data_IF_182626037012
#
_entry.id   IF_182626037012
#
_cell.length_a   1.000
_cell.length_b   1.000
_cell.length_c   1.000
_cell.angle_alpha   90.00
_cell.angle_beta   90.00
_cell.angle_gamma   90.00
#
_symmetry.space_group_name_H-M   'P 1'
#
loop_
_entity.id
_entity.type
_entity.pdbx_description
1 polymer ?
#
# COMPACT_ATOMS: atom_id res chain seq x y z
N UNK A 1 14.94 -20.94 16.87
CA UNK A 1 15.45 -20.85 15.39
C UNK A 1 14.57 -19.40 14.90
N UNK A 2 15.44 -18.93 14.14
CA UNK A 2 14.62 -17.19 13.50
C UNK A 2 13.64 -17.77 12.54
N UNK A 3 12.59 -17.37 12.75
CA UNK A 3 11.89 -17.92 11.74
C UNK A 3 11.76 -17.00 10.54
N UNK A 4 12.80 -16.62 10.15
CA UNK A 4 12.74 -15.78 9.22
C UNK A 4 12.49 -15.50 7.66
N UNK A 5 11.55 -17.09 7.14
CA UNK A 5 10.77 -17.21 6.20
C UNK A 5 9.66 -16.31 5.57
N UNK A 6 9.27 -16.30 6.96
CA UNK A 6 7.72 -15.04 6.73
C UNK A 6 7.55 -13.88 7.07
N UNK A 7 8.65 -13.95 7.18
CA UNK A 7 8.94 -11.95 6.99
C UNK A 7 9.03 -11.54 5.72
N UNK A 8 10.04 -12.42 5.07
CA UNK A 8 10.48 -12.15 3.32
C UNK A 8 9.16 -12.21 2.50
N UNK A 9 8.06 -13.08 3.01
CA UNK A 9 7.02 -13.69 2.24
C UNK A 9 6.28 -12.03 1.51
N UNK A 10 6.10 -11.28 2.44
CA UNK A 10 5.42 -9.83 2.24
C UNK A 10 6.41 -9.25 1.29
N UNK A 11 8.06 -9.10 1.43
CA UNK A 11 8.70 -8.49 0.74
C UNK A 11 8.75 -9.11 -0.99
N UNK A 12 8.67 -10.06 -1.24
CA UNK A 12 8.85 -10.98 -2.34
C UNK A 12 7.20 -11.43 -2.73
N UNK A 13 6.26 -11.12 -2.24
CA UNK A 13 4.63 -10.95 -2.81
C UNK A 13 4.54 -9.14 -3.42
N UNK A 14 5.37 -8.20 -2.71
CA UNK A 14 5.48 -6.87 -2.77
C UNK A 14 6.17 -6.98 -4.33
N UNK A 15 7.07 -7.70 -4.08
CA UNK A 15 8.12 -7.66 -5.84
C UNK A 15 7.61 -8.63 -7.00
N UNK A 16 6.70 -9.55 -6.47
CA UNK A 16 5.62 -10.22 -7.46
C UNK A 16 4.16 -9.27 -8.06
N UNK A 17 4.18 -8.05 -7.07
CA UNK A 17 2.72 -7.93 -7.07
C UNK A 17 2.92 -6.22 -8.08
N UNK A 18 4.90 -5.43 -7.85
CA UNK A 18 5.03 -4.97 -8.73
C UNK A 18 5.20 -5.31 -10.43
N UNK A 19 5.73 -6.74 -10.31
CA UNK A 19 6.11 -7.05 -12.03
C UNK A 19 4.69 -7.04 -12.93
N UNK A 20 3.49 -7.86 -11.73
CA UNK A 20 1.79 -8.17 -12.43
C UNK A 20 1.37 -6.77 -12.57
N UNK A 21 1.78 -5.66 -11.78
CA UNK A 21 0.57 -4.45 -12.24
C UNK A 21 1.19 -3.93 -13.32
N UNK A 22 2.76 -4.07 -13.71
CA UNK A 22 3.30 -3.90 -15.13
C UNK A 22 2.48 -4.68 -16.22
N UNK A 23 2.20 -5.71 -15.48
CA UNK A 23 1.63 -6.97 -17.07
C UNK A 23 0.51 -6.34 -17.78
N UNK A 24 0.94 -6.24 -19.10
CA UNK A 24 -0.85 -6.29 -20.11
C UNK A 24 -1.80 -7.16 -19.64
N UNK A 25 -1.88 -8.46 -19.16
CA UNK A 25 -2.82 -9.17 -18.91
C UNK A 25 -3.28 -9.28 -18.02
N UNK A 26 -2.83 -8.17 -16.82
CA UNK A 26 -3.56 -8.23 -15.52
C UNK A 26 -4.42 -6.84 -16.05
N UNK A 27 -6.03 -7.22 -16.16
CA UNK A 27 -6.65 -6.38 -16.44
C UNK A 27 -7.01 -5.05 -15.41
N UNK A 28 -8.37 -4.54 -15.17
CA UNK A 28 -8.71 -3.68 -14.27
C UNK A 28 -9.03 -3.82 -13.29
N UNK A 29 -9.96 -5.30 -13.07
CA UNK A 29 -9.95 -6.02 -11.98
C UNK A 29 -9.17 -6.22 -10.72
N UNK A 30 -8.25 -6.77 -11.91
CA UNK A 30 -7.18 -7.74 -11.13
C UNK A 30 -6.39 -6.84 -10.42
N UNK A 31 -5.65 -5.29 -11.17
CA UNK A 31 -4.98 -4.70 -10.49
C UNK A 31 -5.69 -3.50 -9.49
N UNK A 32 -6.96 -3.83 -9.30
CA UNK A 32 -7.94 -3.25 -8.15
C UNK A 32 -7.88 -4.41 -7.01
N UNK A 33 -8.30 -5.50 -7.38
CA UNK A 33 -7.85 -6.53 -6.04
C UNK A 33 -6.42 -6.71 -5.60
N UNK A 34 -5.32 -6.55 -6.77
CA UNK A 34 -4.14 -6.38 -6.23
C UNK A 34 -3.72 -5.24 -4.60
N UNK A 35 -4.91 -4.12 -5.13
CA UNK A 35 -4.62 -2.69 -4.51
C UNK A 35 -5.27 -3.62 -3.19
N UNK A 36 -6.67 -3.81 -3.17
CA UNK A 36 -7.03 -4.23 -1.63
C UNK A 36 -6.61 -5.43 -0.87
N UNK A 37 -5.88 -6.39 -1.97
CA UNK A 37 -4.89 -7.62 -1.07
C UNK A 37 -3.80 -6.62 -0.44
N UNK A 38 -3.27 -5.33 -0.65
CA UNK A 38 -2.72 -4.44 0.46
C UNK A 38 -2.60 -4.08 1.32
N UNK A 39 -4.25 -3.12 0.82
CA UNK A 39 -4.70 -2.83 1.79
C UNK A 39 -5.58 -3.18 3.16
N UNK A 40 -5.75 -4.36 2.99
CA UNK A 40 -6.46 -5.54 3.67
C UNK A 40 -5.53 -6.28 4.48
N UNK A 41 -4.32 -6.51 3.70
CA UNK A 41 -2.93 -7.15 4.59
C UNK A 41 -1.90 -6.14 5.50
N UNK A 42 -2.38 -4.63 5.18
CA UNK A 42 -1.83 -3.56 5.78
C UNK A 42 -2.49 -3.15 7.29
N UNK A 43 -3.96 -3.09 7.37
CA UNK A 43 -5.06 -2.77 8.05
C UNK A 43 -4.92 -3.86 9.18
N UNK A 44 -5.04 -4.89 8.77
CA UNK A 44 -5.23 -6.52 9.98
C UNK A 44 -3.75 -6.23 11.03
N UNK A 45 -4.85 -6.18 11.88
CA UNK A 45 -3.52 -6.61 13.28
C UNK A 45 -3.01 -7.72 12.76
N UNK A 46 -1.27 -6.91 13.54
CA UNK A 46 0.05 -7.79 12.51
C UNK A 46 0.49 -8.17 14.14
N UNK A 47 1.59 -9.26 13.88
CA UNK A 47 2.60 -9.71 15.00
C UNK A 47 3.56 -8.51 14.91
N UNK A 48 4.20 -8.06 13.78
CA UNK A 48 5.03 -7.17 13.01
C UNK A 48 5.26 -5.91 12.76
N UNK A 49 5.52 -5.06 13.15
CA UNK A 49 6.07 -4.05 12.18
C UNK A 49 7.04 -4.30 11.37
N UNK A 50 6.91 -3.93 9.91
CA UNK A 50 7.99 -4.18 8.67
C UNK A 50 9.08 -3.16 8.73
N UNK A 51 10.10 -3.85 8.82
CA UNK A 51 11.40 -2.93 8.57
C UNK A 51 12.32 -3.50 8.29
N UNK A 52 12.02 -4.12 6.60
CA UNK A 52 12.86 -4.35 5.89
C UNK A 52 12.64 -4.22 4.99
N UNK A 53 12.09 -2.86 4.67
CA UNK A 53 11.61 -2.21 3.43
C UNK A 53 10.77 -2.48 2.55
N UNK A 54 9.68 -3.64 3.11
CA UNK A 54 8.60 -3.80 2.88
C UNK A 54 7.20 -2.81 1.99
N UNK A 55 7.43 -1.62 3.15
CA UNK A 55 6.74 -0.30 3.23
C UNK A 55 7.09 0.20 1.60
N UNK A 56 8.61 0.24 1.20
CA UNK A 56 8.50 0.93 -0.11
C UNK A 56 8.54 -0.07 -1.06
N UNK A 57 8.43 -1.49 -1.06
CA UNK A 57 8.22 -2.48 -1.66
C UNK A 57 7.14 -2.61 -2.43
N UNK A 58 6.00 -2.82 -1.05
CA UNK A 58 4.79 -2.20 -2.06
C UNK A 58 4.15 -1.26 -2.60
N UNK A 59 5.23 0.20 -1.94
CA UNK A 59 4.83 1.78 -2.50
C UNK A 59 5.38 1.24 -4.00
N UNK A 60 6.35 0.50 -4.45
CA UNK A 60 6.64 0.84 -5.55
C UNK A 60 5.93 0.02 -6.73
N UNK A 61 4.85 -1.11 -6.17
CA UNK A 61 3.76 -2.18 -6.47
C UNK A 61 2.43 -1.15 -6.67
N UNK A 62 2.15 -0.60 -5.72
CA UNK A 62 1.11 0.68 -6.10
C UNK A 62 1.54 1.16 -7.32
N UNK A 63 2.93 2.47 -7.29
CA UNK A 63 3.34 3.40 -8.27
C UNK A 63 2.86 2.16 -9.84
N UNK A 64 3.71 1.01 -9.63
CA UNK A 64 3.58 0.76 -11.00
C UNK A 64 2.03 0.01 -11.53
N UNK A 65 0.94 -0.36 -10.70
CA UNK A 65 -0.31 -0.66 -10.67
C UNK A 65 -0.83 0.88 -11.46
N UNK A 66 -0.66 2.06 -10.89
CA UNK A 66 -1.28 3.29 -11.41
C UNK A 66 -0.72 3.71 -12.57
N UNK A 67 0.53 3.81 -12.65
CA UNK A 67 1.14 3.81 -13.80
C UNK A 67 0.08 2.90 -15.39
N UNK A 68 -0.36 2.35 -15.03
CA UNK A 68 -1.28 1.60 -15.98
C UNK A 68 -2.50 1.79 -16.40
N UNK A 69 -3.23 3.08 -15.94
CA UNK A 69 -4.15 4.20 -15.81
C UNK A 69 -5.63 3.47 -15.85
N UNK A 70 -5.49 2.39 -15.91
CA UNK A 70 -6.47 1.54 -15.81
C UNK A 70 -7.07 1.85 -14.49
N UNK A 71 -6.64 1.83 -13.08
CA UNK A 71 -6.99 2.60 -11.68
C UNK A 71 -8.04 3.63 -11.70
N UNK A 72 -9.43 3.90 -11.50
CA UNK A 72 -9.49 5.31 -11.54
C UNK A 72 -9.36 6.20 -10.17
N UNK A 73 -9.14 7.52 -9.98
CA UNK A 73 -9.16 7.89 -9.64
C UNK A 73 -10.24 7.85 -8.18
N UNK A 74 -11.26 7.53 -8.49
CA UNK A 74 -12.37 7.48 -7.04
C UNK A 74 -11.97 6.41 -7.14
N UNK A 75 -11.62 5.15 -7.74
CA UNK A 75 -11.41 4.26 -6.86
C UNK A 75 -10.23 4.55 -5.76
N UNK A 76 -8.89 4.86 -6.25
CA UNK A 76 -7.75 5.33 -5.64
C UNK A 76 -8.53 5.89 -4.55
N UNK A 77 -9.17 6.89 -4.28
CA UNK A 77 -9.53 7.91 -3.39
C UNK A 77 -10.58 6.93 -2.08
N UNK A 78 -11.13 6.27 -2.36
CA UNK A 78 -11.71 5.00 -1.78
C UNK A 78 -10.87 4.00 -0.94
N UNK A 79 -9.72 3.42 -1.99
CA UNK A 79 -8.64 2.51 -1.48
C UNK A 79 -7.81 3.42 -0.33
N UNK A 80 -7.13 4.65 -0.54
CA UNK A 80 -6.65 5.01 0.18
C UNK A 80 -7.81 5.56 1.58
N UNK A 81 -8.72 5.44 1.34
CA UNK A 81 -9.94 5.66 2.59
C UNK A 81 -9.84 4.75 3.66
N UNK A 82 -10.08 3.55 3.13
CA UNK A 82 -9.56 1.74 3.57
C UNK A 82 -8.24 2.00 4.23
N UNK A 83 -7.25 3.12 4.39
CA UNK A 83 -6.15 2.63 4.86
C UNK A 83 -6.07 3.72 6.23
N UNK A 84 -6.71 4.86 5.85
CA UNK A 84 -6.88 6.32 6.88
C UNK A 84 -8.22 5.54 7.97
N UNK A 85 -9.23 5.01 7.44
CA UNK A 85 -10.69 4.92 7.98
C UNK A 85 -11.02 3.32 7.90
N UNK A 86 -9.93 2.03 8.21
CA UNK A 86 -10.08 0.79 8.13
C UNK A 86 -11.22 0.53 9.54
N UNK A 87 -12.29 -0.29 9.42
CA UNK A 87 -13.06 -0.74 10.22
C UNK A 87 -13.31 -1.03 11.94
N UNK A 88 -11.28 -1.19 11.82
CA UNK A 88 -11.12 -1.27 13.21
C UNK A 88 -10.14 -0.09 13.53
N UNK A 89 -11.02 1.11 13.90
CA UNK A 89 -10.92 2.76 14.25
C UNK A 89 -8.89 2.85 14.17
N UNK A 90 -8.10 3.42 14.08
CA UNK A 90 -6.85 3.86 15.02
C UNK A 90 -6.42 4.47 15.95
N UNK A 91 -8.27 5.32 16.20
CA UNK A 91 -8.73 5.94 17.36
C UNK A 91 -8.44 5.05 18.50
N UNK A 92 -7.44 5.10 19.18
CA UNK A 92 -7.10 3.69 20.09
C UNK A 92 -6.14 2.75 19.94
N UNK A 93 -5.69 2.00 18.74
CA UNK A 93 -4.76 1.64 18.35
C UNK A 93 -3.72 1.21 19.63
N UNK A 94 -3.16 2.25 20.08
CA UNK A 94 -1.95 2.35 21.32
C UNK A 94 -2.76 0.96 22.07
N UNK A 95 -4.06 1.09 22.41
CA UNK A 95 -4.55 -0.17 23.04
C UNK A 95 -4.58 -1.47 22.71
N UNK A 96 -4.13 -1.90 22.01
CA UNK A 96 -3.71 -3.68 21.26
C UNK A 96 -2.49 -2.96 20.69
N UNK A 97 -1.53 -4.24 20.68
CA UNK A 97 -0.47 -4.06 20.21
C UNK A 97 -0.55 -4.82 18.94
N UNK A 98 -1.35 -5.26 18.12
CA UNK A 98 -1.69 -5.93 16.96
C UNK A 98 -1.85 -4.65 16.16
N UNK A 99 -3.12 -3.86 16.39
CA UNK A 99 -3.28 -2.75 15.65
C UNK A 99 -2.24 -1.73 15.71
N UNK A 100 -1.23 -1.17 16.84
CA UNK A 100 -0.55 -0.66 16.72
C UNK A 100 0.54 -0.58 15.71
N UNK A 101 0.92 -2.25 15.68
CA UNK A 101 1.83 -2.34 15.14
C UNK A 101 1.02 -2.24 13.30
N UNK A 102 -0.29 -2.93 13.03
CA UNK A 102 -0.82 -2.33 11.72
C UNK A 102 -1.08 -0.97 11.74
N UNK A 103 -1.08 0.04 12.48
CA UNK A 103 -1.25 1.80 12.23
C UNK A 103 -0.05 2.09 11.77
N UNK A 104 1.53 1.53 12.83
CA UNK A 104 2.67 2.03 12.31
C UNK A 104 3.33 1.57 10.78
N UNK A 105 2.39 0.35 10.12
CA UNK A 105 2.81 -0.29 9.25
C UNK A 105 2.25 0.52 8.22
N UNK A 106 0.89 0.71 8.01
CA UNK A 106 -0.15 1.93 7.66
C UNK A 106 0.80 3.43 7.06
N UNK A 107 1.08 3.83 8.66
CA UNK A 107 1.83 5.28 8.37
C UNK A 107 3.17 5.03 7.50
N UNK A 108 3.84 4.25 7.39
CA UNK A 108 4.84 3.74 6.78
C UNK A 108 4.66 3.61 5.67
N UNK A 109 3.77 2.90 5.20
CA UNK A 109 3.56 2.91 3.63
C UNK A 109 3.22 4.16 3.14
N UNK A 110 2.04 4.83 3.56
CA UNK A 110 1.68 6.14 2.95
C UNK A 110 2.51 6.82 2.92
N UNK A 111 3.68 7.29 3.74
CA UNK A 111 5.05 7.70 3.36
C UNK A 111 5.84 7.45 2.33
N UNK A 112 5.97 6.07 2.30
CA UNK A 112 6.70 5.39 1.42
C UNK A 112 6.29 5.80 -0.41
N UNK A 113 4.82 5.17 -0.12
CA UNK A 113 4.30 5.69 -1.46
C UNK A 113 3.91 7.31 -1.96
N UNK A 114 3.96 7.92 -1.11
CA UNK A 114 3.21 9.57 -1.30
C UNK A 114 5.23 10.10 -1.74
N UNK A 115 6.33 9.33 -1.29
CA UNK A 115 7.81 9.56 -1.69
C UNK A 115 7.72 8.68 -3.40
N UNK A 116 7.40 7.42 -3.25
CA UNK A 116 7.64 6.72 -4.80
C UNK A 116 6.94 8.08 -5.47
N UNK A 117 5.45 7.91 -5.41
CA UNK A 117 4.48 8.94 -6.53
C UNK A 117 5.88 10.10 -6.64
N UNK A 118 6.08 10.93 -5.94
CA UNK A 118 7.06 12.20 -6.38
C UNK A 118 8.01 11.72 -6.96
N UNK A 119 8.69 10.81 -7.01
CA UNK A 119 10.13 10.22 -7.44
C UNK A 119 9.71 10.14 -8.68
N UNK A 120 8.77 9.25 -9.28
CA UNK A 120 8.12 9.07 -10.59
C UNK A 120 7.41 10.23 -11.30
N UNK A 121 8.25 10.78 -12.31
CA UNK A 121 8.21 12.38 -13.09
C UNK A 121 7.21 11.98 -14.27
N UNK A 122 7.51 10.27 -14.68
CA UNK A 122 6.60 10.10 -16.06
C UNK A 122 5.31 9.82 -15.58
N UNK A 123 4.50 9.26 -13.81
CA UNK A 123 3.06 9.18 -13.73
C UNK A 123 2.04 9.91 -14.08
N UNK A 124 1.48 9.41 -14.95
CA UNK A 124 0.19 9.53 -15.61
C UNK A 124 -0.93 10.43 -14.44
N UNK A 125 -1.45 11.34 -14.62
CA UNK A 125 -2.12 12.66 -13.78
C UNK A 125 -1.85 12.09 -12.51
N UNK A 126 -0.40 12.54 -12.21
CA UNK A 126 0.49 12.59 -11.36
C UNK A 126 0.01 13.86 -10.41
N UNK A 127 -0.15 15.24 -11.09
CA UNK A 127 -1.04 16.24 -10.91
C UNK A 127 -2.45 15.91 -9.86
N UNK A 128 -3.08 14.78 -9.91
CA UNK A 128 -3.87 14.43 -9.29
C UNK A 128 -4.11 13.31 -8.20
N UNK A 129 -2.83 12.48 -8.51
CA UNK A 129 -2.60 11.01 -7.68
C UNK A 129 -1.80 11.57 -6.42
N UNK A 130 -1.21 12.54 -6.45
CA UNK A 130 -0.02 13.06 -5.83
C UNK A 130 -0.91 13.69 -4.32
N UNK A 131 -1.74 14.73 -4.62
CA UNK A 131 -2.04 15.35 -3.84
C UNK A 131 -3.14 14.52 -3.07
N UNK A 132 -4.08 13.41 -3.43
CA UNK A 132 -4.94 12.36 -3.02
C UNK A 132 -3.88 11.86 -2.21
N UNK A 133 -3.01 11.15 -2.55
CA UNK A 133 -2.25 10.12 -1.22
C UNK A 133 -1.34 11.13 -0.40
N UNK A 134 -1.30 12.21 -0.57
CA UNK A 134 -0.44 13.24 0.12
C UNK A 134 -1.65 13.58 1.12
N UNK A 135 -3.36 13.62 0.92
CA UNK A 135 -4.00 13.87 1.88
C UNK A 135 -4.22 12.87 2.50
N UNK A 136 -4.04 11.76 1.85
CA UNK A 136 -4.79 10.68 3.26
C UNK A 136 -3.14 10.49 4.13
N UNK A 137 -2.09 11.25 4.10
CA UNK A 137 -1.06 11.34 5.01
C UNK A 137 -1.64 11.83 6.59
N UNK A 138 -2.07 12.96 6.31
CA UNK A 138 -2.81 14.29 7.20
C UNK A 138 -4.17 13.28 8.22
#
# INVERSE_FOLDING_TARGET
MPVKGWAHALAHTADLLQELGKSRFVEKDGLENMLDGISNKLVDSTNWVYIHGEDERLANAVTAILGRELVTLGYLKEWLKSLTEPEKSWNGAYMDEGQSKAFHNVRNFLRSISEAVRKVETLPKKDKIAPAIFDALR
#
